data_IF_053939197808
#
_entry.id   IF_053939197808
#
_cell.length_a   1.000
_cell.length_b   1.000
_cell.length_c   1.000
_cell.angle_alpha   90.00
_cell.angle_beta   90.00
_cell.angle_gamma   90.00
#
_symmetry.space_group_name_H-M   'P 1'
#
loop_
_entity.id
_entity.type
_entity.pdbx_description
1 polymer ?
#
# COMPACT_ATOMS: atom_id res chain seq x y z
N UNK A 1 4.14 7.99 -49.70
CA UNK A 1 4.30 8.88 -49.45
C UNK A 1 5.10 9.23 -48.06
N UNK A 2 6.27 9.33 -47.22
CA UNK A 2 6.89 9.14 -45.74
C UNK A 2 7.18 10.36 -45.54
N UNK A 3 6.21 11.20 -44.75
CA UNK A 3 6.82 12.63 -43.97
C UNK A 3 7.32 12.45 -42.84
N UNK A 4 9.07 13.03 -42.89
CA UNK A 4 10.01 13.47 -41.54
C UNK A 4 9.26 13.90 -41.00
N UNK A 5 9.42 13.73 -39.72
CA UNK A 5 9.25 14.55 -38.08
C UNK A 5 10.28 15.04 -38.24
N UNK A 6 10.98 16.25 -37.77
CA UNK A 6 12.15 17.20 -37.41
C UNK A 6 12.26 17.32 -35.72
N UNK A 7 12.92 16.86 -35.07
CA UNK A 7 12.83 16.79 -33.97
C UNK A 7 13.56 18.36 -33.73
N UNK A 8 12.64 19.27 -32.49
CA UNK A 8 13.23 20.13 -31.99
C UNK A 8 13.94 20.13 -31.00
N UNK A 9 15.24 21.27 -30.79
CA UNK A 9 16.11 21.15 -29.94
C UNK A 9 16.50 21.27 -28.58
N UNK A 10 17.31 20.68 -27.97
CA UNK A 10 18.03 20.84 -26.45
C UNK A 10 18.21 22.60 -26.53
N UNK A 11 17.47 22.95 -25.62
CA UNK A 11 18.01 24.73 -25.22
C UNK A 11 18.79 24.44 -23.58
N UNK A 12 20.16 24.80 -23.18
CA UNK A 12 20.56 24.40 -22.78
C UNK A 12 20.07 25.77 -21.56
N UNK A 13 20.23 25.21 -20.13
CA UNK A 13 19.96 25.73 -18.86
C UNK A 13 21.00 26.71 -18.54
N UNK A 14 21.42 27.46 -18.15
CA UNK A 14 22.30 28.44 -17.61
C UNK A 14 22.94 27.93 -16.12
N UNK A 15 24.28 28.06 -15.76
CA UNK A 15 24.69 28.10 -14.58
C UNK A 15 24.48 29.20 -13.43
N UNK A 16 23.71 28.80 -12.53
CA UNK A 16 23.58 30.30 -11.65
C UNK A 16 24.60 29.93 -10.31
N UNK A 17 25.57 30.51 -10.25
CA UNK A 17 26.73 30.67 -9.31
C UNK A 17 26.09 32.04 -8.60
N UNK A 18 25.90 32.16 -7.46
CA UNK A 18 25.58 32.59 -6.56
C UNK A 18 26.35 32.47 -5.18
N UNK A 19 27.30 33.92 -4.52
CA UNK A 19 27.58 33.47 -3.22
C UNK A 19 27.19 33.50 -2.03
N UNK A 20 27.56 33.01 -0.82
CA UNK A 20 26.80 33.76 0.42
C UNK A 20 27.69 34.55 1.19
N UNK A 21 27.54 35.32 1.27
CA UNK A 21 28.21 36.67 2.09
C UNK A 21 27.78 35.97 3.57
N UNK A 22 28.82 35.47 4.60
CA UNK A 22 28.77 35.73 5.94
C UNK A 22 28.99 36.87 6.51
N UNK A 23 27.72 37.39 6.93
CA UNK A 23 27.91 38.76 7.58
C UNK A 23 28.11 38.23 9.37
N UNK A 24 29.17 38.70 9.78
CA UNK A 24 29.33 38.25 11.55
C UNK A 24 28.28 39.67 11.97
N UNK A 25 28.14 38.96 13.08
CA UNK A 25 26.82 40.02 14.03
C UNK A 25 27.89 39.66 15.54
N UNK A 26 28.51 40.56 16.07
CA UNK A 26 28.54 40.41 17.19
C UNK A 26 27.83 40.21 18.49
N UNK A 27 28.28 40.12 19.53
CA UNK A 27 27.15 40.05 20.75
C UNK A 27 26.80 40.89 21.52
N UNK A 28 25.52 40.32 21.90
CA UNK A 28 25.04 41.65 23.01
C UNK A 28 24.14 40.24 23.85
N UNK A 29 24.99 40.42 25.27
CA UNK A 29 24.14 39.37 26.32
C UNK A 29 22.98 39.74 26.88
N UNK A 30 22.29 38.93 27.39
CA UNK A 30 21.08 39.26 27.67
C UNK A 30 20.21 37.68 28.17
N UNK A 31 20.75 37.10 29.07
CA UNK A 31 20.12 36.10 29.17
C UNK A 31 18.70 35.70 30.20
N UNK A 32 17.78 35.79 29.18
CA UNK A 32 16.54 35.08 29.84
C UNK A 32 16.25 33.50 29.49
N UNK A 33 16.62 32.45 30.08
CA UNK A 33 16.78 31.32 30.30
C UNK A 33 15.10 31.04 30.34
N UNK A 34 15.16 30.86 29.18
CA UNK A 34 13.43 30.37 28.72
C UNK A 34 13.45 28.68 27.91
N UNK A 35 13.52 27.53 28.82
CA UNK A 35 13.78 26.30 28.86
C UNK A 35 12.74 25.65 27.41
N UNK A 36 12.90 26.01 26.22
CA UNK A 36 11.96 25.55 25.03
C UNK A 36 13.22 24.04 24.63
N UNK A 37 12.33 23.02 25.43
CA UNK A 37 12.45 21.82 24.60
C UNK A 37 12.32 21.48 23.48
N UNK A 38 13.22 21.91 22.54
CA UNK A 38 13.08 21.39 20.77
C UNK A 38 13.26 19.88 20.95
N UNK A 39 12.71 19.30 20.80
CA UNK A 39 12.61 17.95 20.40
C UNK A 39 13.26 17.85 18.78
N UNK A 40 14.56 17.36 18.89
CA UNK A 40 15.59 17.42 17.75
C UNK A 40 15.18 16.06 16.76
N UNK A 41 14.23 16.41 15.77
CA UNK A 41 14.26 15.46 14.77
C UNK A 41 15.56 15.31 14.20
N UNK A 42 16.23 14.33 14.75
CA UNK A 42 17.79 14.21 13.66
C UNK A 42 17.68 13.33 12.65
N UNK A 43 17.39 13.85 11.31
CA UNK A 43 17.01 13.14 10.00
C UNK A 43 18.57 12.55 9.75
N UNK A 44 18.70 11.45 10.00
CA UNK A 44 20.22 10.78 9.50
C UNK A 44 19.94 10.31 8.41
N UNK A 45 21.25 10.29 8.09
CA UNK A 45 21.72 9.63 6.08
C UNK A 45 20.90 8.39 5.36
N UNK A 46 20.15 8.34 5.08
CA UNK A 46 19.72 7.02 4.18
C UNK A 46 20.65 6.40 3.72
N UNK A 47 21.01 5.33 4.20
CA UNK A 47 21.69 3.97 3.98
C UNK A 47 21.14 3.10 3.13
N UNK A 48 21.46 3.03 2.08
CA UNK A 48 20.76 1.64 1.46
C UNK A 48 20.08 0.11 1.77
N UNK A 49 19.63 -0.52 2.06
CA UNK A 49 19.22 -1.58 2.24
C UNK A 49 20.06 -2.92 2.30
N UNK A 50 20.74 -3.08 2.69
CA UNK A 50 21.75 -4.47 2.25
C UNK A 50 20.50 -5.35 3.58
N UNK A 51 20.80 -6.55 3.58
CA UNK A 51 20.09 -7.93 3.95
C UNK A 51 19.55 -7.83 5.20
N UNK A 52 19.74 -7.20 6.08
CA UNK A 52 20.37 -6.91 7.69
C UNK A 52 18.30 -5.92 7.65
N UNK A 53 17.43 -5.66 7.22
CA UNK A 53 16.44 -4.73 6.77
C UNK A 53 15.49 -4.99 7.72
N UNK A 54 15.14 -6.65 7.80
CA UNK A 54 14.20 -7.12 8.40
C UNK A 54 14.23 -7.66 9.79
N UNK A 55 15.41 -7.62 10.56
CA UNK A 55 15.19 -7.62 12.12
C UNK A 55 15.33 -6.29 12.43
N UNK A 56 15.76 -4.97 11.53
CA UNK A 56 15.53 -3.23 12.25
C UNK A 56 14.33 -2.73 11.82
N UNK A 57 13.53 -3.52 10.79
CA UNK A 57 12.14 -3.22 10.77
C UNK A 57 11.40 -4.06 11.69
N UNK A 58 11.75 -5.02 11.99
CA UNK A 58 11.40 -5.61 12.93
C UNK A 58 11.60 -4.69 14.01
N UNK A 59 12.58 -3.97 14.66
CA UNK A 59 13.16 -3.79 15.47
C UNK A 59 12.28 -2.00 15.81
N UNK A 60 12.06 -1.60 14.96
CA UNK A 60 11.51 -0.28 14.65
C UNK A 60 9.62 -0.25 14.90
N UNK A 61 9.50 -1.48 14.39
CA UNK A 61 8.06 -1.54 14.20
C UNK A 61 7.47 -2.76 15.32
N UNK A 62 8.24 -3.34 16.19
CA UNK A 62 8.28 -4.61 16.96
C UNK A 62 7.35 -4.03 18.34
N UNK A 63 7.37 -2.43 18.60
CA UNK A 63 6.39 -2.52 19.89
C UNK A 63 4.98 -2.59 19.63
N UNK A 64 4.65 -2.12 18.52
CA UNK A 64 3.34 -2.14 18.25
C UNK A 64 2.44 -3.39 17.95
N UNK A 65 3.34 -4.33 16.66
CA UNK A 65 3.38 -5.44 16.91
C UNK A 65 3.68 -7.07 17.67
N UNK A 66 4.75 -6.76 18.26
CA UNK A 66 5.36 -7.79 19.16
C UNK A 66 4.28 -8.14 20.04
N UNK A 67 2.83 -7.55 20.22
CA UNK A 67 2.12 -8.32 21.53
C UNK A 67 1.31 -9.02 20.85
N UNK A 68 0.62 -8.87 19.57
CA UNK A 68 0.12 -9.61 18.53
C UNK A 68 0.80 -10.73 17.61
N UNK A 69 1.63 -10.76 18.00
CA UNK A 69 2.71 -12.00 18.33
C UNK A 69 3.61 -12.96 18.91
N UNK A 70 2.69 -12.75 19.89
CA UNK A 70 3.38 -13.36 21.59
C UNK A 70 2.96 -14.41 21.97
N UNK A 71 1.67 -15.12 21.12
CA UNK A 71 1.43 -16.70 21.20
C UNK A 71 1.56 -17.01 19.57
N UNK A 72 2.02 -16.19 18.60
CA UNK A 72 1.96 -16.56 17.58
C UNK A 72 0.64 -16.75 16.68
N UNK A 73 -0.11 -16.47 17.46
CA UNK A 73 -1.61 -16.42 16.57
C UNK A 73 -2.19 -15.11 16.64
N UNK A 74 -2.60 -14.70 15.08
CA UNK A 74 -3.41 -13.33 15.03
C UNK A 74 -4.95 -13.56 14.85
N UNK A 75 -5.36 -13.21 15.95
CA UNK A 75 -7.05 -13.13 15.84
C UNK A 75 -7.52 -12.00 14.71
N UNK A 76 -8.79 -12.21 14.41
CA UNK A 76 -9.62 -11.46 13.97
C UNK A 76 -9.51 -9.65 14.37
N UNK A 77 -9.80 -9.79 15.33
CA UNK A 77 -9.86 -8.21 16.26
C UNK A 77 -8.43 -7.98 15.96
N UNK A 78 -7.35 -8.31 16.81
CA UNK A 78 -5.57 -8.17 16.50
C UNK A 78 -5.50 -7.27 14.87
N UNK A 79 -5.94 -8.27 13.94
CA UNK A 79 -5.96 -7.84 12.68
C UNK A 79 -6.46 -6.45 12.02
N UNK A 80 -8.01 -6.71 12.63
CA UNK A 80 -8.97 -5.54 12.72
C UNK A 80 -8.34 -4.22 13.27
N UNK A 81 -7.79 -4.71 14.25
CA UNK A 81 -7.30 -3.22 15.36
C UNK A 81 -5.54 -2.83 14.66
N UNK A 82 -4.58 -3.72 13.76
CA UNK A 82 -3.88 -3.38 13.05
C UNK A 82 -4.28 -1.98 11.55
N UNK A 83 -5.32 -2.84 11.17
CA UNK A 83 -5.73 -2.07 9.77
C UNK A 83 -6.42 -0.69 10.66
N UNK A 84 -6.84 -0.54 11.78
CA UNK A 84 -7.45 0.53 12.11
C UNK A 84 -6.48 1.64 12.66
N UNK A 85 -5.26 1.20 13.38
CA UNK A 85 -4.14 1.91 13.65
C UNK A 85 -3.81 2.32 12.61
N UNK A 86 -3.45 1.66 11.64
CA UNK A 86 -2.53 2.12 10.37
C UNK A 86 -3.65 3.09 9.31
N UNK A 87 -4.60 2.72 9.58
CA UNK A 87 -5.29 3.73 8.35
C UNK A 87 -5.34 5.11 9.52
N UNK A 88 -5.65 4.88 10.91
CA UNK A 88 -5.36 6.24 11.75
C UNK A 88 -3.64 6.83 11.32
N UNK A 89 -2.70 6.21 11.29
CA UNK A 89 -1.98 6.89 10.98
C UNK A 89 -1.53 7.47 9.50
N UNK A 90 -1.89 6.42 8.63
CA UNK A 90 -2.12 6.98 7.26
C UNK A 90 -2.74 8.61 7.29
N UNK A 91 -3.96 8.69 7.62
CA UNK A 91 -4.82 9.90 8.29
C UNK A 91 -4.06 11.08 8.60
N UNK A 92 -3.19 10.68 9.97
CA UNK A 92 -2.58 11.52 10.61
C UNK A 92 -1.38 12.40 9.70
N UNK A 93 -0.76 11.14 8.59
CA UNK A 93 0.41 11.86 7.65
C UNK A 93 -0.27 12.64 6.88
N UNK A 94 -1.30 13.23 7.04
CA UNK A 94 -2.34 13.44 5.81
C UNK A 94 -3.04 12.77 4.49
N UNK A 95 -2.65 11.52 4.74
CA UNK A 95 -3.03 10.68 3.40
C UNK A 95 -4.49 10.93 3.53
N UNK A 96 -5.48 10.96 2.28
CA UNK A 96 -7.10 10.88 2.41
C UNK A 96 -7.14 8.61 2.38
N UNK A 97 -7.48 8.50 3.70
CA UNK A 97 -8.04 6.92 3.43
C UNK A 97 -9.21 6.37 3.85
N UNK A 98 -10.19 5.40 2.69
CA UNK A 98 -11.51 5.21 2.95
C UNK A 98 -11.51 4.41 4.27
N UNK A 99 -12.61 4.30 4.77
CA UNK A 99 -12.96 3.08 5.77
C UNK A 99 -12.75 1.68 5.20
N UNK A 100 -12.23 1.15 6.23
CA UNK A 100 -11.48 -0.29 5.79
C UNK A 100 -12.81 -1.21 5.82
N UNK A 101 -13.24 -1.88 4.78
CA UNK A 101 -14.38 -2.76 4.40
C UNK A 101 -13.28 -4.24 3.86
N UNK A 102 -14.64 -5.41 4.58
CA UNK A 102 -14.31 -6.68 3.97
C UNK A 102 -14.28 -6.21 2.26
N UNK A 103 -12.90 -7.47 1.98
CA UNK A 103 -12.60 -7.88 0.37
C UNK A 103 -13.83 -8.95 -0.23
N UNK A 104 -13.77 -9.22 -1.18
CA UNK A 104 -14.87 -10.60 -1.91
C UNK A 104 -14.96 -11.45 -1.01
N UNK A 105 -13.71 -11.72 -0.31
CA UNK A 105 -13.33 -13.20 0.69
C UNK A 105 -14.11 -13.13 1.66
N UNK A 106 -14.25 -12.10 2.51
CA UNK A 106 -14.30 -11.50 3.75
C UNK A 106 -13.73 -11.87 4.86
N UNK A 107 -12.26 -12.28 4.77
CA UNK A 107 -11.38 -12.30 5.55
C UNK A 107 -10.49 -11.32 5.40
N UNK A 108 -10.51 -10.21 4.59
CA UNK A 108 -9.24 -9.55 4.53
C UNK A 108 -10.43 -7.85 4.40
N UNK A 109 -9.44 -6.98 5.04
CA UNK A 109 -9.76 -5.75 4.67
C UNK A 109 -8.92 -4.75 3.50
N UNK A 110 -9.88 -4.18 2.90
CA UNK A 110 -9.29 -3.28 1.70
C UNK A 110 -9.97 -2.09 2.29
N UNK A 111 -8.87 -1.26 2.01
CA UNK A 111 -8.64 0.12 1.95
C UNK A 111 -8.81 0.96 0.51
N UNK A 112 -8.82 1.73 0.51
CA UNK A 112 -8.52 2.74 -1.07
C UNK A 112 -7.78 4.43 -0.01
N UNK A 113 -6.28 4.52 -1.04
CA UNK A 113 -5.89 5.40 0.06
C UNK A 113 -5.44 6.67 -1.66
N UNK A 114 -5.64 8.06 -1.36
CA UNK A 114 -5.14 9.01 -1.96
C UNK A 114 -4.05 10.07 -1.08
N UNK A 115 -4.21 10.93 -1.87
CA UNK A 115 -3.32 12.25 -1.13
C UNK A 115 -4.41 13.58 -1.96
N UNK A 116 -3.95 14.83 -1.23
CA UNK A 116 -4.23 16.00 -1.63
C UNK A 116 -4.10 15.84 -2.99
N UNK A 117 -4.89 16.74 -3.92
CA UNK A 117 -4.21 17.52 -5.25
C UNK A 117 -2.70 18.15 -5.21
N UNK A 118 -1.89 17.70 -5.51
CA UNK A 118 -0.52 18.29 -6.06
C UNK A 118 0.34 17.94 -4.91
N UNK A 119 -0.06 16.92 -3.99
CA UNK A 119 1.11 15.89 -3.56
C UNK A 119 1.85 15.34 -4.31
N UNK A 120 3.38 15.14 -3.39
CA UNK A 120 4.16 14.71 -4.05
C UNK A 120 3.89 12.79 -4.08
N UNK A 121 4.16 12.30 -5.38
CA UNK A 121 3.80 10.79 -5.44
C UNK A 121 4.68 9.74 -4.71
N UNK A 122 5.82 10.08 -4.40
CA UNK A 122 6.86 9.40 -4.09
C UNK A 122 6.72 9.81 -2.47
N UNK A 123 6.11 10.92 -2.11
CA UNK A 123 6.35 11.25 -0.37
C UNK A 123 4.78 10.73 -0.01
N UNK A 124 3.67 10.54 -0.41
CA UNK A 124 2.55 9.46 -0.36
C UNK A 124 2.79 8.49 -0.16
N UNK A 125 3.64 7.24 -0.96
CA UNK A 125 4.06 6.42 -0.61
C UNK A 125 4.37 5.89 -0.05
N UNK A 126 5.59 6.65 0.32
CA UNK A 126 6.61 6.35 1.21
C UNK A 126 6.13 6.72 2.95
N UNK A 127 4.68 7.97 2.47
CA UNK A 127 4.45 7.99 3.94
C UNK A 127 3.10 6.53 4.59
N UNK A 128 2.34 6.40 3.47
CA UNK A 128 1.62 5.07 3.23
C UNK A 128 2.33 3.76 3.94
N UNK A 129 3.45 3.34 3.39
CA UNK A 129 4.17 2.41 3.29
C UNK A 129 4.97 2.29 5.07
N UNK A 130 5.49 3.51 5.27
CA UNK A 130 5.86 3.69 6.69
C UNK A 130 4.75 3.35 7.50
N UNK A 131 3.39 3.64 7.53
CA UNK A 131 2.51 3.15 8.78
C UNK A 131 2.19 1.96 8.45
N UNK A 132 1.74 1.21 7.10
CA UNK A 132 1.80 0.25 6.72
C UNK A 132 2.89 -0.95 7.65
N UNK A 133 4.12 -0.62 7.69
CA UNK A 133 5.41 -1.25 8.25
C UNK A 133 5.34 -1.33 10.06
N UNK A 134 5.03 0.11 10.32
CA UNK A 134 4.50 0.38 11.25
C UNK A 134 3.24 -0.23 12.54
N UNK A 135 2.42 -0.69 11.60
CA UNK A 135 1.04 -0.95 12.27
C UNK A 135 0.51 -2.45 12.03
N UNK A 136 0.23 -2.93 10.77
CA UNK A 136 -0.17 -4.31 9.58
C UNK A 136 0.88 -5.42 9.28
N UNK A 137 1.75 -4.49 8.66
CA UNK A 137 2.78 -5.74 7.90
C UNK A 137 2.93 -7.10 8.16
N UNK A 138 3.78 -7.44 9.65
CA UNK A 138 3.75 -8.58 10.32
C UNK A 138 2.46 -9.05 10.78
N UNK A 139 1.31 -8.39 11.28
CA UNK A 139 0.00 -9.10 11.88
C UNK A 139 -0.62 -9.16 10.35
N UNK A 140 -0.79 -8.53 9.51
CA UNK A 140 -1.11 -8.88 7.88
C UNK A 140 -0.11 -10.39 7.57
N UNK A 141 0.69 -10.40 7.57
CA UNK A 141 1.24 -11.36 6.96
C UNK A 141 0.90 -13.05 7.41
N UNK A 142 1.09 -12.76 8.97
CA UNK A 142 0.65 -13.67 10.02
C UNK A 142 -0.45 -14.60 10.23
N UNK A 143 -1.72 -13.38 10.06
CA UNK A 143 -3.12 -13.31 9.77
C UNK A 143 -3.89 -14.10 8.69
N UNK A 144 -2.88 -13.65 7.29
CA UNK A 144 -2.61 -14.57 6.09
C UNK A 144 -2.54 -16.24 5.87
N UNK A 145 -0.92 -16.18 6.67
CA UNK A 145 -0.31 -17.28 7.07
C UNK A 145 -1.42 -18.60 6.90
N UNK A 146 -2.03 -18.04 8.38
CA UNK A 146 -3.42 -19.11 9.42
C UNK A 146 -4.66 -19.20 8.64
N UNK A 147 -4.63 -18.50 7.77
CA UNK A 147 -6.22 -18.25 6.98
C UNK A 147 -6.20 -19.22 5.61
N UNK A 148 -4.24 -19.46 4.93
CA UNK A 148 -4.13 -19.83 3.84
C UNK A 148 -5.39 -20.90 3.40
N UNK A 149 -5.94 -21.68 4.02
CA UNK A 149 -6.24 -22.69 4.14
C UNK A 149 -7.78 -22.39 3.59
N UNK A 150 -8.51 -21.71 3.93
CA UNK A 150 -9.74 -20.76 4.02
C UNK A 150 -9.81 -19.49 2.88
N UNK A 151 -9.14 -19.04 2.66
CA UNK A 151 -8.48 -18.64 1.47
C UNK A 151 -8.52 -19.18 0.46
N UNK A 152 -8.22 -20.23 -0.20
CA UNK A 152 -8.12 -20.93 -1.31
C UNK A 152 -9.67 -21.85 -1.02
N UNK A 153 -10.16 -22.08 0.13
CA UNK A 153 -11.70 -22.27 -0.16
C UNK A 153 -12.60 -21.26 -0.91
N UNK A 154 -12.54 -20.54 0.10
CA UNK A 154 -13.65 -19.10 -0.40
C UNK A 154 -13.13 -18.70 -1.80
N UNK A 155 -11.77 -18.64 -2.19
CA UNK A 155 -11.32 -17.76 -3.84
C UNK A 155 -12.24 -18.98 -4.65
N UNK A 156 -11.68 -20.10 -4.79
CA UNK A 156 -12.60 -21.41 -5.63
C UNK A 156 -14.19 -21.07 -5.77
N UNK A 157 -14.80 -20.87 -4.66
CA UNK A 157 -16.04 -20.41 -4.70
C UNK A 157 -16.68 -19.77 -5.12
N UNK A 158 -15.89 -18.19 -4.90
CA UNK A 158 -16.09 -17.05 -5.53
C UNK A 158 -15.71 -17.24 -6.93
N UNK A 159 -14.44 -18.14 -7.45
CA UNK A 159 -14.16 -18.23 -9.36
C UNK A 159 -15.39 -19.26 -9.46
N UNK A 160 -16.05 -19.90 -8.97
CA UNK A 160 -17.01 -20.77 -9.24
C UNK A 160 -18.57 -19.55 -9.70
N UNK A 161 -18.51 -18.69 -8.99
CA UNK A 161 -19.61 -17.62 -9.28
C UNK A 161 -19.40 -16.50 -10.82
N UNK A 162 -17.90 -16.61 -11.20
CA UNK A 162 -17.64 -15.99 -11.97
C UNK A 162 -17.85 -17.09 -13.29
N UNK A 163 -17.44 -18.45 -12.69
CA UNK A 163 -17.68 -19.37 -14.31
C UNK A 163 -18.69 -19.27 -13.96
N UNK A 164 -20.15 -19.34 -13.60
CA UNK A 164 -21.76 -18.96 -13.40
C UNK A 164 -21.64 -17.80 -14.27
N UNK A 165 -21.29 -16.60 -14.34
CA UNK A 165 -21.86 -15.12 -14.49
C UNK A 165 -21.59 -15.35 -16.12
N UNK A 166 -19.88 -16.01 -16.34
CA UNK A 166 -19.84 -15.98 -17.27
C UNK A 166 -20.57 -17.02 -18.48
N UNK A 167 -20.91 -18.15 -18.05
CA UNK A 167 -22.07 -19.21 -18.90
C UNK A 167 -22.94 -18.09 -18.98
N UNK A 168 -23.67 -17.51 -18.36
CA UNK A 168 -25.19 -16.72 -18.67
C UNK A 168 -24.85 -15.48 -19.58
N UNK A 169 -23.43 -15.00 -19.56
CA UNK A 169 -22.77 -14.05 -21.00
C UNK A 169 -22.74 -14.98 -22.24
N UNK A 170 -23.05 -16.45 -22.23
CA UNK A 170 -22.54 -16.90 -23.52
C UNK A 170 -20.94 -17.58 -23.30
N UNK A 171 -20.34 -17.74 -22.17
CA UNK A 171 -18.76 -18.30 -22.72
C UNK A 171 -18.73 -20.09 -22.38
N UNK A 172 -18.75 -20.50 -23.49
CA UNK A 172 -18.50 -21.77 -23.33
C UNK A 172 -17.38 -22.33 -22.29
N UNK A 173 -17.42 -22.68 -21.27
CA UNK A 173 -16.37 -23.33 -19.64
C UNK A 173 -16.85 -24.82 -20.17
N UNK A 174 -15.53 -25.25 -19.60
CA UNK A 174 -15.55 -27.04 -19.45
C UNK A 174 -16.19 -27.30 -18.94
N UNK A 175 -15.64 -28.26 -18.17
CA UNK A 175 -15.80 -29.15 -17.03
C UNK A 175 -14.65 -28.42 -15.93
N UNK A 176 -14.99 -27.10 -14.76
CA UNK A 176 -14.08 -26.24 -14.30
C UNK A 176 -13.42 -26.98 -12.93
N UNK A 177 -12.33 -27.61 -12.80
CA UNK A 177 -11.11 -27.50 -11.42
C UNK A 177 -11.16 -25.98 -11.14
N UNK A 178 -11.79 -25.12 -10.63
CA UNK A 178 -11.32 -23.92 -10.44
C UNK A 178 -10.32 -23.69 -9.37
N UNK A 179 -9.85 -24.76 -9.20
CA UNK A 179 -8.23 -24.80 -8.25
C UNK A 179 -7.07 -24.72 -9.51
N UNK A 180 -7.40 -24.72 -10.45
CA UNK A 180 -6.42 -24.48 -11.29
C UNK A 180 -6.19 -23.16 -12.37
N UNK A 181 -6.05 -22.37 -11.78
CA UNK A 181 -5.95 -20.89 -12.53
C UNK A 181 -5.64 -21.20 -13.92
N UNK A 182 -5.16 -21.93 -14.43
CA UNK A 182 -5.05 -22.74 -15.82
C UNK A 182 -6.31 -22.11 -16.87
N UNK A 183 -7.63 -22.39 -16.30
CA UNK A 183 -8.98 -22.30 -17.08
C UNK A 183 -9.07 -20.88 -17.43
N UNK A 184 -9.40 -19.65 -15.72
CA UNK A 184 -9.55 -18.56 -15.26
C UNK A 184 -8.41 -17.93 -15.98
N UNK A 185 -7.31 -17.90 -16.78
CA UNK A 185 -6.64 -17.10 -17.39
C UNK A 185 -6.77 -18.09 -19.10
N UNK A 186 -7.38 -19.15 -19.44
CA UNK A 186 -7.94 -18.99 -20.73
C UNK A 186 -9.21 -18.38 -20.75
N UNK A 187 -10.45 -18.38 -19.78
CA UNK A 187 -11.35 -17.41 -19.72
C UNK A 187 -11.57 -15.62 -20.25
N UNK A 188 -10.32 -15.60 -19.11
CA UNK A 188 -9.89 -14.43 -19.50
C UNK A 188 -9.24 -13.32 -20.48
N UNK A 189 -8.57 -14.49 -21.18
CA UNK A 189 -8.11 -13.89 -22.52
C UNK A 189 -9.15 -14.32 -23.53
N UNK A 190 -9.75 -15.34 -23.73
CA UNK A 190 -11.12 -15.50 -24.45
C UNK A 190 -11.81 -14.01 -24.14
N UNK A 191 -12.54 -13.65 -23.53
CA UNK A 191 -13.41 -12.71 -22.99
C UNK A 191 -13.05 -11.51 -21.48
N UNK A 192 -11.93 -10.74 -22.39
CA UNK A 192 -11.57 -9.88 -21.15
C UNK A 192 -12.61 -9.13 -20.51
N UNK A 193 -13.50 -8.33 -21.37
CA UNK A 193 -14.23 -7.24 -20.93
C UNK A 193 -15.43 -8.05 -19.46
N UNK A 194 -16.27 -9.10 -20.34
CA UNK A 194 -16.70 -9.71 -19.89
C UNK A 194 -16.34 -10.84 -18.73
N UNK A 195 -15.01 -11.32 -18.38
CA UNK A 195 -14.52 -11.19 -17.18
C UNK A 195 -14.23 -10.39 -16.60
N UNK A 196 -13.96 -9.37 -16.83
CA UNK A 196 -14.26 -8.30 -15.60
C UNK A 196 -14.92 -7.64 -15.35
N UNK A 197 -16.19 -7.66 -16.11
CA UNK A 197 -17.62 -7.34 -15.72
C UNK A 197 -17.78 -8.04 -14.26
N UNK A 198 -17.82 -9.67 -14.50
CA UNK A 198 -18.14 -10.99 -13.98
C UNK A 198 -17.48 -10.97 -12.63
N UNK A 199 -16.31 -10.57 -12.71
CA UNK A 199 -15.17 -10.19 -11.63
C UNK A 199 -15.25 -9.47 -10.90
N UNK A 200 -15.48 -7.88 -10.79
CA UNK A 200 -16.50 -7.27 -10.44
C UNK A 200 -17.56 -7.44 -9.82
N UNK A 201 -18.15 -7.62 -10.59
CA UNK A 201 -19.37 -8.37 -9.72
C UNK A 201 -19.77 -9.27 -8.86
N UNK A 202 -18.67 -10.32 -8.70
CA UNK A 202 -18.56 -11.18 -7.74
C UNK A 202 -17.32 -10.62 -6.70
N UNK A 203 -15.89 -10.11 -6.79
CA UNK A 203 -15.13 -9.53 -5.70
C UNK A 203 -15.42 -8.52 -5.29
N UNK A 204 -15.88 -7.57 -5.98
CA UNK A 204 -16.11 -5.88 -5.23
C UNK A 204 -17.84 -5.77 -5.44
N UNK A 205 -18.51 -6.46 -5.04
CA UNK A 205 -20.15 -6.30 -4.79
C UNK A 205 -20.29 -4.66 -4.36
N UNK A 206 -19.42 -3.87 -3.88
CA UNK A 206 -19.75 -2.75 -3.34
C UNK A 206 -18.78 -1.62 -4.08
N UNK A 207 -18.56 -1.73 -5.15
CA UNK A 207 -17.68 -0.79 -5.99
C UNK A 207 -18.40 -0.07 -6.76
N UNK A 208 -19.95 0.30 -6.81
CA UNK A 208 -20.45 1.03 -7.46
C UNK A 208 -20.58 2.54 -7.30
#
# INVERSE_FOLDING_TARGET
MRRARTRPGLQKRPERSGGMDFGTVRALTGTLIVAITLVACSVGPVNTPERGGYAEALRRGADGQATALKDSQVTEDEYRTAVTEMVKCARGAGLIVSEPRPDGTGILLNYDFSAPEGSDPDEREEAHDACYRMHLEIVSDEYVAQRRPLFKAKEAALFDKVVECMKGRGAETGKVDTQDGAEINRINRGWPEEFAICYRQVFEPNSS
#
